data_IF_715576595344
#
_entry.id   IF_715576595344
#
_cell.length_a   1.000
_cell.length_b   1.000
_cell.length_c   1.000
_cell.angle_alpha   90.00
_cell.angle_beta   90.00
_cell.angle_gamma   90.00
#
_symmetry.space_group_name_H-M   'P 1'
#
loop_
_entity.id
_entity.type
_entity.pdbx_description
1 polymer ?
#
# COMPACT_ATOMS: atom_id res chain seq x y z
N UNK A 1 40.20 4.76 -36.25
CA UNK A 1 40.64 3.86 -36.37
C UNK A 1 40.52 2.98 -35.04
N UNK A 2 39.75 1.47 -35.21
CA UNK A 2 39.44 0.80 -33.90
C UNK A 2 38.19 0.83 -33.27
N UNK A 3 37.53 0.23 -33.60
CA UNK A 3 36.71 -0.97 -33.73
C UNK A 3 35.92 -1.08 -31.74
N UNK A 4 34.54 -1.60 -32.07
CA UNK A 4 34.09 -2.65 -32.03
C UNK A 4 34.31 -3.84 -30.83
N UNK A 5 33.39 -3.83 -30.00
CA UNK A 5 33.33 -4.96 -28.79
C UNK A 5 31.72 -5.47 -28.88
N UNK A 6 30.68 -5.96 -29.78
CA UNK A 6 29.11 -6.67 -29.21
C UNK A 6 29.80 -7.62 -28.03
N UNK A 7 29.18 -7.61 -26.89
CA UNK A 7 28.65 -8.95 -26.61
C UNK A 7 27.02 -9.66 -25.84
N UNK A 8 26.62 -10.26 -26.89
CA UNK A 8 25.60 -11.29 -26.84
C UNK A 8 26.13 -11.91 -26.41
N UNK A 9 25.04 -12.67 -24.86
CA UNK A 9 24.71 -13.48 -24.15
C UNK A 9 23.81 -13.68 -24.42
N UNK A 10 23.10 -14.52 -25.35
CA UNK A 10 21.82 -15.59 -25.44
C UNK A 10 21.92 -16.76 -24.58
N UNK A 11 21.30 -17.01 -23.45
CA UNK A 11 20.68 -18.29 -22.82
C UNK A 11 19.59 -18.68 -22.85
N UNK A 12 19.18 -19.63 -23.92
CA UNK A 12 18.16 -20.12 -23.70
C UNK A 12 17.95 -21.34 -22.57
N UNK A 13 17.10 -21.60 -22.02
CA UNK A 13 16.87 -22.75 -21.65
C UNK A 13 15.00 -23.04 -21.62
N UNK A 14 15.13 -23.64 -22.61
CA UNK A 14 14.55 -25.41 -22.90
C UNK A 14 13.81 -25.88 -21.31
N UNK A 15 12.31 -26.23 -22.23
CA UNK A 15 11.47 -26.44 -21.84
C UNK A 15 12.10 -28.20 -21.41
N UNK A 16 11.89 -28.40 -19.88
CA UNK A 16 11.20 -30.08 -19.69
C UNK A 16 10.13 -30.85 -19.08
N UNK A 17 8.78 -30.86 -20.40
CA UNK A 17 7.86 -31.68 -19.64
C UNK A 17 8.26 -33.02 -19.51
N UNK A 18 7.39 -33.58 -18.63
CA UNK A 18 6.96 -34.91 -18.29
C UNK A 18 6.30 -35.33 -16.96
N UNK A 19 5.16 -35.29 -16.94
CA UNK A 19 4.25 -36.74 -17.35
C UNK A 19 4.48 -37.60 -16.26
N UNK A 20 3.15 -38.17 -15.31
CA UNK A 20 3.03 -39.18 -15.23
C UNK A 20 1.92 -39.35 -13.94
N UNK A 21 0.89 -39.85 -14.07
CA UNK A 21 -0.03 -40.79 -14.08
C UNK A 21 -0.34 -41.53 -13.26
N UNK A 22 -1.71 -41.47 -12.58
CA UNK A 22 -2.67 -42.69 -12.37
C UNK A 22 -1.72 -43.63 -11.35
N UNK A 23 -2.64 -43.50 -10.17
CA UNK A 23 -3.51 -44.99 -10.02
C UNK A 23 -3.95 -44.52 -8.30
N UNK A 24 -5.56 -45.20 -8.62
CA UNK A 24 -6.30 -45.87 -8.54
C UNK A 24 -6.43 -47.22 -7.95
N UNK A 25 -7.48 -47.46 -6.61
CA UNK A 25 -8.08 -48.16 -6.01
C UNK A 25 -7.99 -47.54 -4.44
N UNK A 26 -9.11 -47.70 -3.62
CA UNK A 26 -10.71 -48.89 -3.97
C UNK A 26 -10.85 -49.76 -2.55
N UNK A 27 -11.74 -49.37 -2.08
CA UNK A 27 -12.50 -50.20 -1.34
C UNK A 27 -13.16 -49.80 -0.14
N UNK A 28 -13.99 -49.88 -0.25
CA UNK A 28 -15.49 -49.96 0.97
C UNK A 28 -15.34 -50.98 2.27
N UNK A 29 -16.13 -50.22 3.45
CA UNK A 29 -17.21 -50.71 4.26
C UNK A 29 -17.72 -49.65 4.89
N UNK A 30 -19.09 -49.77 4.97
CA UNK A 30 -20.10 -49.23 5.92
C UNK A 30 -20.78 -50.86 6.57
N UNK A 31 -21.43 -50.80 7.73
CA UNK A 31 -22.16 -49.79 8.46
C UNK A 31 -21.62 -50.23 9.83
N UNK A 32 -21.98 -49.68 11.26
CA UNK A 32 -22.46 -50.09 12.32
C UNK A 32 -22.98 -49.21 13.29
N UNK A 33 -24.46 -49.08 13.53
CA UNK A 33 -25.18 -48.34 14.30
C UNK A 33 -24.70 -48.13 15.57
N UNK A 34 -24.70 -46.72 16.69
CA UNK A 34 -25.25 -46.68 17.61
C UNK A 34 -25.75 -45.25 17.92
N UNK A 35 -26.83 -44.88 18.55
CA UNK A 35 -27.48 -43.91 18.93
C UNK A 35 -26.87 -43.62 20.40
N UNK A 36 -27.64 -42.17 20.49
CA UNK A 36 -27.38 -41.19 20.98
C UNK A 36 -26.87 -40.83 22.69
N UNK A 37 -26.33 -39.79 22.41
CA UNK A 37 -25.97 -39.24 23.93
C UNK A 37 -26.14 -37.54 23.62
N UNK A 38 -26.43 -36.71 24.45
CA UNK A 38 -27.34 -35.18 24.12
C UNK A 38 -25.85 -34.22 23.80
N UNK A 39 -25.93 -33.89 23.06
CA UNK A 39 -25.38 -32.52 22.61
C UNK A 39 -25.79 -31.48 23.59
N UNK A 40 -23.94 -30.89 24.18
CA UNK A 40 -24.26 -29.45 24.59
C UNK A 40 -24.00 -28.70 23.53
N UNK A 41 -25.03 -28.02 23.38
CA UNK A 41 -24.82 -26.78 22.59
C UNK A 41 -23.84 -25.96 23.04
N UNK A 42 -22.44 -25.74 22.80
CA UNK A 42 -22.45 -24.74 22.89
C UNK A 42 -22.01 -23.65 21.56
N UNK A 43 -23.04 -22.34 21.36
CA UNK A 43 -22.42 -21.32 20.39
C UNK A 43 -20.82 -21.15 20.02
N UNK A 44 -20.73 -22.07 19.36
CA UNK A 44 -18.98 -21.63 19.05
C UNK A 44 -19.86 -20.47 18.01
N UNK A 45 -18.98 -18.87 18.41
CA UNK A 45 -19.17 -17.76 16.82
C UNK A 45 -18.43 -18.73 16.01
N UNK A 46 -19.22 -18.16 15.17
CA UNK A 46 -18.78 -18.67 13.61
C UNK A 46 -18.52 -17.19 13.14
N UNK A 47 -16.90 -17.21 13.54
CA UNK A 47 -15.96 -16.19 12.74
C UNK A 47 -16.24 -16.30 11.32
N UNK A 48 -17.32 -15.44 10.49
CA UNK A 48 -17.53 -15.15 9.35
C UNK A 48 -16.14 -14.92 8.42
N UNK A 49 -15.18 -15.41 8.03
CA UNK A 49 -14.09 -15.26 7.40
C UNK A 49 -14.71 -14.43 6.00
N UNK A 50 -15.11 -13.23 6.59
CA UNK A 50 -15.54 -12.39 5.22
C UNK A 50 -13.97 -12.20 4.26
N UNK A 51 -13.58 -12.22 2.95
CA UNK A 51 -12.66 -12.10 2.93
C UNK A 51 -12.52 -10.52 2.94
N UNK A 52 -11.35 -10.41 3.13
CA UNK A 52 -10.94 -8.94 3.51
C UNK A 52 -10.58 -8.33 2.16
N UNK A 53 -11.69 -7.26 1.61
CA UNK A 53 -11.61 -6.97 0.44
C UNK A 53 -10.68 -5.07 0.69
N UNK A 54 -9.62 -5.56 0.07
CA UNK A 54 -8.22 -4.36 -0.35
C UNK A 54 -9.46 -3.28 -0.67
N UNK A 55 -9.05 -1.86 0.08
CA UNK A 55 -9.41 -0.71 -0.84
C UNK A 55 -8.82 -0.54 -2.04
N UNK A 56 -9.79 -0.71 -3.62
CA UNK A 56 -9.05 -0.55 -4.55
C UNK A 56 -8.31 0.88 -5.00
N UNK A 57 -7.22 0.84 -5.00
CA UNK A 57 -6.48 2.09 -5.91
C UNK A 57 -6.58 2.29 -7.14
N UNK A 58 -7.03 3.66 -7.87
CA UNK A 58 -6.96 3.95 -8.90
C UNK A 58 -5.20 4.51 -9.42
N UNK A 59 -4.65 3.41 -9.99
CA UNK A 59 -3.19 4.39 -10.53
C UNK A 59 -2.96 4.91 -11.35
N UNK A 60 -3.93 5.35 -12.35
CA UNK A 60 -4.13 6.68 -13.13
C UNK A 60 -4.55 8.04 -12.25
N UNK A 61 -5.29 7.42 -11.68
CA UNK A 61 -6.23 8.82 -10.77
C UNK A 61 -4.75 9.22 -9.98
N UNK A 62 -4.10 8.07 -9.12
CA UNK A 62 -3.04 8.75 -8.50
C UNK A 62 -1.70 9.41 -9.14
N UNK A 63 -1.49 8.63 -10.19
CA UNK A 63 -0.76 9.31 -10.99
C UNK A 63 -1.10 10.97 -11.25
N UNK A 64 -2.06 11.40 -11.72
CA UNK A 64 -2.60 12.88 -11.83
C UNK A 64 -2.85 13.62 -10.44
N UNK A 65 -3.30 12.84 -9.32
CA UNK A 65 -2.81 13.35 -8.14
C UNK A 65 -1.83 13.93 -7.43
N UNK A 66 -0.31 13.02 -8.21
CA UNK A 66 0.37 13.19 -7.60
C UNK A 66 1.55 14.72 -7.88
N UNK A 67 0.69 14.77 -9.12
CA UNK A 67 1.20 16.29 -10.16
C UNK A 67 0.19 17.52 -9.41
N UNK A 68 -0.27 17.38 -8.59
CA UNK A 68 -1.37 18.75 -8.06
C UNK A 68 -0.06 19.58 -7.22
N UNK A 69 -0.25 20.50 -7.50
CA UNK A 69 0.38 21.59 -6.44
C UNK A 69 0.26 21.21 -4.98
N UNK A 70 0.91 22.13 -4.33
CA UNK A 70 0.62 22.05 -2.44
C UNK A 70 -0.28 22.47 -2.64
N UNK A 71 -0.93 23.54 -2.60
CA UNK A 71 -2.36 23.98 -2.32
C UNK A 71 -3.27 23.27 -2.53
N UNK A 72 -3.30 22.62 -3.98
CA UNK A 72 -4.82 21.99 -4.11
C UNK A 72 -4.61 20.64 -3.18
N UNK A 73 -3.35 19.67 -3.09
CA UNK A 73 -3.37 18.64 -1.56
C UNK A 73 -3.58 19.01 -0.74
N UNK A 74 -3.51 20.24 -0.07
CA UNK A 74 -3.90 21.03 1.16
C UNK A 74 -5.29 21.12 1.27
N UNK A 75 -5.96 21.82 -0.22
CA UNK A 75 -7.41 21.90 -0.05
C UNK A 75 -7.94 20.67 0.49
N UNK A 76 -7.81 19.66 -0.41
CA UNK A 76 -8.36 18.43 -0.34
C UNK A 76 -7.99 17.72 0.61
N UNK A 77 -6.82 17.79 1.33
CA UNK A 77 -6.99 17.45 2.60
C UNK A 77 -7.47 17.99 3.71
N UNK A 78 -7.68 19.62 3.89
CA UNK A 78 -8.49 20.49 4.62
C UNK A 78 -10.00 19.64 4.28
N UNK A 79 -10.65 19.74 3.36
CA UNK A 79 -11.80 19.17 2.72
C UNK A 79 -12.35 17.99 3.38
N UNK A 80 -11.41 16.70 2.65
CA UNK A 80 -12.16 15.12 2.86
C UNK A 80 -11.05 14.59 4.20
N UNK A 81 -9.75 14.90 4.89
CA UNK A 81 -9.44 14.60 5.29
C UNK A 81 -8.80 15.14 6.49
N UNK A 82 -9.83 16.12 7.28
CA UNK A 82 -9.05 17.12 8.54
C UNK A 82 -8.45 16.70 9.54
N UNK A 83 -8.44 15.43 9.71
CA UNK A 83 -7.11 14.97 11.11
C UNK A 83 -5.79 15.02 10.22
N UNK A 84 -6.09 14.71 9.14
CA UNK A 84 -4.45 14.18 8.09
C UNK A 84 -3.60 15.86 7.68
N UNK A 85 -5.02 16.61 7.76
CA UNK A 85 -4.53 18.27 7.12
C UNK A 85 -3.79 18.87 8.25
N UNK A 86 -4.46 18.29 9.77
CA UNK A 86 -3.51 18.75 10.96
C UNK A 86 -2.18 18.62 11.66
N UNK A 87 -2.00 17.42 10.78
CA UNK A 87 -0.81 16.67 10.87
C UNK A 87 0.04 17.18 9.65
N UNK A 88 -0.25 18.02 8.88
CA UNK A 88 0.65 17.86 7.50
C UNK A 88 1.33 18.97 7.49
N UNK A 89 2.87 18.51 7.34
CA UNK A 89 3.67 19.52 6.91
C UNK A 89 4.30 19.75 5.60
N UNK A 90 4.61 20.94 5.00
CA UNK A 90 5.02 21.36 4.06
C UNK A 90 6.33 21.65 4.02
N UNK A 91 7.34 20.76 3.44
CA UNK A 91 8.85 20.96 3.29
C UNK A 91 9.41 20.74 2.41
N UNK A 92 9.48 22.72 1.56
CA UNK A 92 9.79 22.85 0.38
C UNK A 92 8.91 23.06 -0.16
N UNK A 93 8.65 21.99 -1.39
CA UNK A 93 7.28 21.95 -2.14
C UNK A 93 6.54 20.49 -2.02
N UNK A 94 7.31 19.41 -0.76
CA UNK A 94 6.40 18.59 -0.53
C UNK A 94 5.68 18.54 1.16
N UNK A 95 4.70 17.91 1.08
CA UNK A 95 3.56 17.41 1.74
C UNK A 95 4.15 16.15 2.63
N UNK A 96 4.32 16.58 3.90
CA UNK A 96 4.71 15.01 5.01
C UNK A 96 3.72 15.10 6.06
N UNK A 97 3.15 13.75 6.68
CA UNK A 97 2.24 13.55 7.34
C UNK A 97 2.70 12.91 8.04
N UNK A 98 3.05 12.87 9.89
CA UNK A 98 4.12 11.98 10.48
C UNK A 98 2.56 11.23 11.13
N UNK A 99 1.78 10.51 11.26
CA UNK A 99 0.70 9.93 12.09
C UNK A 99 1.48 9.57 13.42
N UNK A 100 0.64 10.11 14.51
CA UNK A 100 1.41 9.26 16.27
C UNK A 100 1.42 7.71 16.08
N UNK A 101 0.12 6.87 15.25
CA UNK A 101 -0.48 5.60 15.51
C UNK A 101 -0.57 5.60 13.69
N UNK A 102 -0.27 3.98 13.37
CA UNK A 102 -1.36 3.26 12.26
C UNK A 102 -2.43 3.89 11.62
N UNK A 103 -2.61 4.71 10.81
CA UNK A 103 -3.52 5.11 10.51
C UNK A 103 -4.73 3.82 9.84
N UNK A 104 -5.74 3.78 10.15
CA UNK A 104 -7.06 3.38 9.81
C UNK A 104 -7.06 2.61 8.39
N UNK A 105 -7.24 1.07 7.71
CA UNK A 105 -6.96 1.48 6.70
C UNK A 105 -7.60 1.91 5.42
N UNK A 106 -8.89 2.35 5.81
CA UNK A 106 -9.22 3.52 4.59
C UNK A 106 -8.53 4.37 4.80
N UNK A 107 -8.28 5.49 5.56
CA UNK A 107 -7.51 6.81 5.60
C UNK A 107 -6.15 6.54 4.42
N UNK A 108 -5.43 5.08 5.01
CA UNK A 108 -3.98 5.01 4.08
C UNK A 108 -4.67 4.40 2.59
N UNK A 109 -5.88 4.04 2.42
CA UNK A 109 -6.07 4.29 0.49
C UNK A 109 -6.40 5.40 0.14
N UNK A 110 -7.32 6.21 1.10
CA UNK A 110 -8.00 7.65 0.50
C UNK A 110 -6.19 8.71 0.52
N UNK A 111 -5.69 8.26 1.45
CA UNK A 111 -3.97 8.85 1.19
C UNK A 111 -3.48 8.41 -0.10
N UNK A 112 -2.89 7.13 0.04
CA UNK A 112 -2.61 6.55 -1.50
C UNK A 112 -3.07 7.10 -2.60
N UNK A 113 -4.72 7.49 -2.41
CA UNK A 113 -5.28 7.82 -3.87
C UNK A 113 -4.89 8.92 -4.10
N UNK A 114 -5.22 9.77 -3.29
CA UNK A 114 -4.59 11.47 -3.28
C UNK A 114 -3.00 11.43 -4.00
N UNK A 115 -2.14 9.81 -4.20
CA UNK A 115 -0.83 10.42 -4.27
C UNK A 115 0.34 10.48 -3.38
N UNK A 116 -0.27 10.34 -2.14
CA UNK A 116 0.71 10.01 -1.03
C UNK A 116 1.79 8.42 -0.99
N UNK A 117 2.60 8.27 -0.19
CA UNK A 117 3.39 7.08 -0.57
C UNK A 117 4.40 7.10 1.09
N UNK A 118 4.24 6.00 1.81
CA UNK A 118 4.77 5.84 2.82
C UNK A 118 6.24 5.35 2.28
N UNK A 119 7.12 6.56 3.43
CA UNK A 119 8.61 6.10 3.49
C UNK A 119 8.86 5.63 5.24
N UNK A 120 8.98 4.21 4.51
CA UNK A 120 9.75 3.35 5.57
C UNK A 120 11.12 4.34 6.51
N UNK A 121 12.05 4.80 5.66
CA UNK A 121 13.26 5.39 6.25
C UNK A 121 12.44 6.77 7.32
N UNK A 122 11.76 7.65 6.89
CA UNK A 122 11.32 8.82 7.67
C UNK A 122 9.95 8.57 8.57
N UNK A 123 9.29 7.34 8.13
CA UNK A 123 8.35 7.25 8.96
C UNK A 123 6.95 7.83 8.96
N UNK A 124 6.99 8.67 7.66
CA UNK A 124 6.22 9.34 7.69
C UNK A 124 4.67 9.63 5.58
N UNK A 125 4.08 9.52 5.61
CA UNK A 125 3.68 9.77 4.54
C UNK A 125 4.14 11.15 3.47
N UNK A 126 4.04 11.09 2.43
CA UNK A 126 4.71 12.15 1.40
C UNK A 126 4.54 12.35 0.52
N UNK A 127 3.69 13.32 -0.22
CA UNK A 127 3.56 13.38 -1.56
C UNK A 127 4.21 14.46 -2.27
N UNK A 128 4.63 14.58 -3.52
CA UNK A 128 5.61 15.05 -4.15
C UNK A 128 5.32 16.33 -4.60
N UNK A 129 3.73 16.65 -5.02
CA UNK A 129 3.63 18.26 -5.33
C UNK A 129 3.94 18.10 -7.13
N UNK A 130 4.19 17.30 -8.10
CA UNK A 130 4.45 17.44 -8.92
C UNK A 130 6.22 17.42 -8.94
N UNK A 131 6.85 17.65 -7.91
CA UNK A 131 8.30 17.19 -7.86
C UNK A 131 9.20 16.13 -7.79
N UNK A 132 9.95 15.59 -8.55
CA UNK A 132 10.80 14.75 -8.21
C UNK A 132 11.99 14.79 -7.69
N UNK A 133 12.29 14.94 -6.48
CA UNK A 133 13.36 14.57 -5.70
C UNK A 133 14.32 14.25 -6.22
N UNK A 134 15.79 14.55 -6.68
CA UNK A 134 16.75 13.75 -6.73
C UNK A 134 17.30 13.11 -5.90
N UNK A 135 17.74 11.59 -6.09
CA UNK A 135 18.06 10.55 -4.87
C UNK A 135 18.86 11.00 -4.22
N UNK A 136 18.41 11.83 -2.93
CA UNK A 136 20.06 12.71 -2.27
C UNK A 136 19.90 12.16 -0.63
N UNK A 137 20.57 11.77 -0.31
CA UNK A 137 21.03 11.03 0.93
C UNK A 137 20.33 12.22 2.69
N UNK A 138 20.28 13.56 1.52
CA UNK A 138 20.68 14.76 2.81
C UNK A 138 18.36 14.94 3.10
N UNK A 139 18.87 15.35 4.56
CA UNK A 139 17.32 15.30 5.03
C UNK A 139 16.49 16.36 4.39
N UNK A 140 15.58 16.58 3.19
CA UNK A 140 15.07 17.79 3.13
C UNK A 140 14.74 19.01 4.50
N UNK A 141 13.92 18.58 5.51
CA UNK A 141 14.06 19.18 6.26
C UNK A 141 15.08 20.13 6.90
N UNK A 142 16.18 19.54 6.61
CA UNK A 142 17.82 20.58 6.87
C UNK A 142 17.93 21.83 5.89
N UNK A 143 17.38 21.26 4.70
CA UNK A 143 17.54 22.06 3.15
C UNK A 143 16.49 23.00 3.49
N UNK A 144 15.22 22.88 3.43
CA UNK A 144 14.36 23.67 3.01
C UNK A 144 13.62 24.26 4.20
N UNK A 145 12.85 25.65 4.16
CA UNK A 145 12.13 25.85 5.08
C UNK A 145 10.70 24.69 5.48
N UNK A 146 10.35 24.73 6.54
CA UNK A 146 9.21 23.68 7.05
C UNK A 146 8.05 24.78 7.72
N UNK A 147 6.39 24.18 7.28
CA UNK A 147 6.02 25.20 8.20
C UNK A 147 4.27 24.08 8.14
N UNK A 148 3.90 24.02 9.26
CA UNK A 148 2.25 23.42 9.61
C UNK A 148 1.18 24.02 8.58
N UNK A 149 0.41 24.15 7.41
CA UNK A 149 -0.52 24.85 7.36
C UNK A 149 -1.33 25.26 8.15
N UNK A 150 -1.81 24.64 9.31
CA UNK A 150 -3.08 24.19 9.99
C UNK A 150 -2.96 25.84 11.20
N UNK A 151 -1.57 25.59 11.36
CA UNK A 151 -0.94 26.59 12.23
C UNK A 151 -0.69 27.92 11.80
N UNK A 152 -1.00 28.24 11.06
CA UNK A 152 -1.16 29.46 10.15
C UNK A 152 -2.78 30.15 10.15
N UNK A 153 -3.40 29.01 10.04
CA UNK A 153 -5.02 29.57 9.93
C UNK A 153 -6.07 29.89 11.29
N UNK A 154 -4.78 29.50 12.35
CA UNK A 154 -5.52 30.05 13.54
C UNK A 154 -5.18 31.33 14.02
N UNK A 155 -3.99 32.06 13.34
CA UNK A 155 -3.44 33.31 13.75
C UNK A 155 -4.41 34.71 12.90
#
# INVERSE_FOLDING_TARGET
MKTNKQNKKEKQNKSELLSRSEQLSGNNNSPTATAPAPETLNPQPSTLNTPKVLPYVNFQERHRNRQLPVDKVLDTLRQWMPRAYELAEVVGKWIWITFPEQPVEKLRADLSQLGFHWNNTRKCWQHPCGETLPRGQQNPREKYATYFPADRIAA
#
